data_IF_897592676342
#
_entry.id   IF_897592676342
#
_cell.length_a   1.000
_cell.length_b   1.000
_cell.length_c   1.000
_cell.angle_alpha   90.00
_cell.angle_beta   90.00
_cell.angle_gamma   90.00
#
_symmetry.space_group_name_H-M   'P 1'
#
loop_
_entity.id
_entity.type
_entity.pdbx_description
1 polymer ?
#
# COMPACT_ATOMS: atom_id res chain seq x y z
N UNK A 1 14.32 -13.39 -10.54
CA UNK A 1 12.59 -13.00 -9.30
C UNK A 1 13.13 -12.10 -8.76
N UNK A 2 12.59 -11.27 -9.04
CA UNK A 2 12.18 -9.60 -7.62
C UNK A 2 12.01 -9.77 -6.30
N UNK A 3 12.86 -9.31 -5.76
CA UNK A 3 12.37 -9.76 -4.16
C UNK A 3 10.78 -9.03 -3.75
N UNK A 4 9.88 -9.85 -2.97
CA UNK A 4 8.51 -9.33 -2.86
C UNK A 4 9.01 -8.10 -1.97
N UNK A 5 7.97 -6.97 -2.37
CA UNK A 5 7.74 -5.79 -2.00
C UNK A 5 8.12 -5.53 -0.28
N UNK A 6 8.04 -6.02 0.56
CA UNK A 6 8.33 -6.24 2.17
C UNK A 6 9.53 -6.21 2.46
N UNK A 7 9.72 -6.58 1.73
CA UNK A 7 11.66 -7.08 2.06
C UNK A 7 12.19 -5.84 1.79
N UNK A 8 12.00 -4.83 1.03
CA UNK A 8 12.54 -3.53 0.64
C UNK A 8 12.23 -2.60 1.75
N UNK A 9 11.27 -2.66 2.60
CA UNK A 9 10.54 -1.35 3.45
C UNK A 9 11.68 -0.94 4.25
N UNK A 10 11.71 -2.32 5.34
CA UNK A 10 12.76 -1.95 6.75
C UNK A 10 14.21 -0.90 6.25
N UNK A 11 14.75 -0.76 4.90
CA UNK A 11 15.97 -0.37 4.32
C UNK A 11 15.71 0.86 3.59
N UNK A 12 14.10 1.31 3.44
CA UNK A 12 14.03 2.79 2.87
C UNK A 12 13.53 3.61 3.79
N UNK A 13 13.61 5.07 3.92
CA UNK A 13 13.79 6.38 4.65
C UNK A 13 12.24 6.26 4.80
N UNK A 14 11.96 6.78 6.40
CA UNK A 14 10.59 6.82 6.42
C UNK A 14 10.04 7.61 5.35
N UNK A 15 10.73 9.27 5.25
CA UNK A 15 9.70 9.77 3.91
C UNK A 15 9.33 8.90 2.94
N UNK A 16 10.31 8.13 2.40
CA UNK A 16 10.13 7.42 1.16
C UNK A 16 9.01 6.42 1.51
N UNK A 17 8.90 5.68 2.65
CA UNK A 17 8.08 5.39 2.97
C UNK A 17 6.33 6.08 3.48
N UNK A 18 6.87 7.14 2.94
CA UNK A 18 5.34 8.07 3.69
C UNK A 18 4.81 7.96 2.03
N UNK A 19 5.33 8.73 1.05
CA UNK A 19 5.22 8.97 -0.38
C UNK A 19 5.10 7.81 -0.94
N UNK A 20 5.78 7.12 -0.73
CA UNK A 20 4.98 5.40 -1.36
C UNK A 20 3.44 5.31 -0.85
N UNK A 21 3.53 5.53 0.61
CA UNK A 21 2.02 5.46 1.15
C UNK A 21 1.34 6.19 0.24
N UNK A 22 1.55 7.32 0.45
CA UNK A 22 0.45 8.55 -0.64
C UNK A 22 0.07 8.05 -1.50
N UNK A 23 1.33 7.57 -2.32
CA UNK A 23 0.65 7.07 -4.17
C UNK A 23 -0.02 6.07 -3.82
N UNK A 24 0.15 4.80 -2.85
CA UNK A 24 -0.52 3.63 -3.36
C UNK A 24 -1.99 4.11 -2.98
N UNK A 25 -2.41 4.92 -1.81
CA UNK A 25 -3.92 5.52 -1.31
C UNK A 25 -4.66 6.03 -2.38
N UNK A 26 -3.81 7.42 -2.88
CA UNK A 26 -4.46 8.00 -3.42
C UNK A 26 -4.64 7.81 -5.09
N UNK A 27 -3.18 7.41 -5.97
CA UNK A 27 -3.40 7.28 -7.15
C UNK A 27 -3.97 5.37 -7.43
N UNK A 28 -3.14 4.46 -7.05
CA UNK A 28 -3.20 2.85 -7.16
C UNK A 28 -4.77 2.42 -6.95
N UNK A 29 -4.74 3.35 -5.62
CA UNK A 29 -6.67 2.76 -5.16
C UNK A 29 -7.38 3.23 -6.43
N UNK A 30 -7.24 4.84 -7.02
CA UNK A 30 -8.15 5.13 -8.06
C UNK A 30 -8.34 3.94 -9.55
N UNK A 31 -6.93 3.79 -9.70
CA UNK A 31 -7.11 2.57 -10.71
C UNK A 31 -7.71 1.74 -10.57
N UNK A 32 -8.05 1.37 -9.37
CA UNK A 32 -8.95 -0.27 -8.56
C UNK A 32 -10.13 0.09 -8.37
N UNK A 33 -10.73 1.87 -8.94
CA UNK A 33 -11.77 2.55 -8.92
C UNK A 33 -12.18 3.10 -7.01
N UNK A 34 -11.37 3.31 -6.46
CA UNK A 34 -11.51 4.14 -5.17
C UNK A 34 -11.07 5.19 -4.92
N UNK A 35 -11.83 6.00 -5.20
CA UNK A 35 -11.43 7.37 -4.95
C UNK A 35 -10.86 7.78 -3.41
N UNK A 36 -9.77 8.39 -2.99
CA UNK A 36 -9.56 8.80 -1.87
C UNK A 36 -9.10 10.62 -1.99
N UNK A 37 -9.48 11.09 -1.09
CA UNK A 37 -8.72 12.68 -0.72
C UNK A 37 -8.37 12.72 0.62
N UNK A 38 -7.12 12.52 1.30
CA UNK A 38 -6.76 12.88 2.37
C UNK A 38 -7.29 14.04 2.89
N UNK A 39 -7.72 14.15 3.91
CA UNK A 39 -8.11 15.33 5.17
C UNK A 39 -6.44 16.34 5.41
N UNK A 40 -6.13 17.10 4.67
CA UNK A 40 -4.64 17.32 4.43
C UNK A 40 -4.51 17.99 6.32
N UNK A 41 -5.41 18.89 6.65
CA UNK A 41 -5.60 19.51 7.84
C UNK A 41 -5.37 18.47 9.09
N UNK A 42 -5.32 17.49 8.89
CA UNK A 42 -5.18 16.06 9.92
C UNK A 42 -4.41 15.73 10.06
N UNK A 43 -3.23 15.86 8.83
CA UNK A 43 -2.05 15.58 8.75
C UNK A 43 -0.71 16.19 8.44
N UNK A 44 -0.88 17.55 8.56
CA UNK A 44 -0.02 18.89 8.50
C UNK A 44 0.55 18.45 9.97
N UNK A 45 1.82 18.85 10.17
CA UNK A 45 2.81 19.16 11.26
C UNK A 45 3.04 17.66 11.81
N UNK A 46 2.18 16.52 11.30
CA UNK A 46 2.57 15.00 12.09
C UNK A 46 3.70 14.89 12.09
N UNK A 47 4.34 14.20 12.75
CA UNK A 47 5.47 12.91 12.81
C UNK A 47 5.23 12.40 11.99
N UNK A 48 6.25 11.44 11.13
CA UNK A 48 6.47 10.40 10.13
C UNK A 48 5.26 9.20 10.79
N UNK A 49 5.81 9.05 12.09
CA UNK A 49 5.18 7.29 12.91
C UNK A 49 3.70 7.67 13.59
N UNK A 50 3.42 9.07 12.94
CA UNK A 50 1.52 9.31 13.44
C UNK A 50 0.64 9.90 11.97
N UNK A 51 1.82 9.97 10.94
CA UNK A 51 1.16 10.87 9.80
C UNK A 51 0.62 9.04 8.91
N UNK A 52 1.40 8.29 8.56
CA UNK A 52 1.37 7.37 8.14
C UNK A 52 -0.04 6.51 8.62
N UNK A 53 -0.10 6.04 10.20
CA UNK A 53 -0.88 5.94 10.57
C UNK A 53 -2.38 6.76 10.32
N UNK A 54 -2.45 7.69 10.64
CA UNK A 54 -3.59 8.70 10.18
C UNK A 54 -4.04 8.95 8.80
N UNK A 55 -3.14 8.48 7.31
CA UNK A 55 -3.42 8.70 6.58
C UNK A 55 -4.02 7.44 6.13
N UNK A 56 -3.43 6.44 6.69
CA UNK A 56 -4.34 4.79 6.28
C UNK A 56 -5.62 4.78 6.81
N UNK A 57 -5.57 5.39 8.27
CA UNK A 57 -7.03 5.29 8.89
C UNK A 57 -8.45 6.00 7.74
N UNK A 58 -7.77 7.18 7.29
CA UNK A 58 -8.14 7.75 7.16
C UNK A 58 -9.30 7.41 5.69
N UNK A 59 -8.02 6.67 4.76
CA UNK A 59 -8.28 5.74 3.44
C UNK A 59 -9.28 4.63 4.02
N UNK A 60 -8.93 3.73 5.09
CA UNK A 60 -9.64 2.56 5.45
C UNK A 60 -10.95 3.21 5.68
N UNK A 61 -11.11 4.34 6.20
CA UNK A 61 -12.86 4.61 6.86
C UNK A 61 -13.58 5.02 5.74
N UNK A 62 -12.58 5.91 4.82
CA UNK A 62 -13.45 5.62 3.14
C UNK A 62 -13.56 4.39 2.33
N UNK A 63 -12.92 3.24 2.39
CA UNK A 63 -13.21 2.52 1.39
C UNK A 63 -13.90 1.00 2.06
N UNK A 64 -13.73 0.84 3.31
CA UNK A 64 -14.18 -0.50 4.17
C UNK A 64 -15.59 0.16 4.23
N UNK A 65 -16.39 0.10 3.61
CA UNK A 65 -17.77 0.24 3.32
C UNK A 65 -18.81 -1.42 2.84
N UNK A 66 -18.13 -2.00 3.05
CA UNK A 66 -18.64 -3.17 2.29
C UNK A 66 -18.40 -4.92 2.59
N UNK A 67 -19.09 -5.74 2.90
CA UNK A 67 -18.61 -6.70 2.90
C UNK A 67 -16.74 -7.66 2.19
N UNK A 68 -16.94 -7.25 1.60
CA UNK A 68 -15.92 -7.20 0.47
C UNK A 68 -14.53 -6.82 0.95
N UNK A 69 -15.05 -5.36 0.73
CA UNK A 69 -13.73 -4.62 0.99
C UNK A 69 -12.92 -4.90 2.66
N UNK A 70 -14.32 -5.12 3.74
CA UNK A 70 -13.62 -5.33 5.23
C UNK A 70 -12.88 -6.85 5.15
N UNK A 71 -13.09 -8.10 4.00
CA UNK A 71 -12.70 -9.18 3.74
C UNK A 71 -11.12 -9.03 3.21
N UNK A 72 -11.04 -8.31 2.42
CA UNK A 72 -9.77 -7.86 1.87
C UNK A 72 -9.00 -7.03 2.90
N UNK A 73 -9.38 -5.81 3.51
CA UNK A 73 -8.50 -5.74 4.73
C UNK A 73 -7.88 -6.87 5.88
N UNK A 74 -9.06 -7.60 6.33
CA UNK A 74 -8.65 -9.14 6.87
C UNK A 74 -8.17 -9.47 6.37
N UNK A 75 -7.41 -9.98 5.42
CA UNK A 75 -6.56 -11.20 4.39
C UNK A 75 -5.28 -10.02 3.91
N UNK A 76 -5.57 -8.51 3.94
CA UNK A 76 -3.96 -8.14 3.73
C UNK A 76 -3.46 -8.17 5.00
N UNK A 77 -3.93 -7.41 5.99
CA UNK A 77 -3.65 -7.86 7.60
C UNK A 77 -3.18 -9.16 7.90
N UNK A 78 -3.74 -10.47 7.68
CA UNK A 78 -3.00 -11.75 7.61
C UNK A 78 -2.16 -11.83 7.19
N UNK A 79 -1.62 -11.24 5.92
CA UNK A 79 -0.53 -11.32 4.95
C UNK A 79 0.97 -10.75 5.56
N UNK A 80 0.37 -9.47 5.64
CA UNK A 80 0.96 -8.46 6.34
C UNK A 80 1.86 -9.26 7.42
N UNK A 81 0.70 -9.56 8.50
CA UNK A 81 1.28 -10.08 10.50
C UNK A 81 2.61 -11.39 10.00
N UNK A 82 2.20 -12.32 8.31
CA UNK A 82 3.18 -13.10 8.16
C UNK A 82 4.78 -12.77 7.75
N UNK A 83 4.87 -11.46 7.59
CA UNK A 83 6.14 -10.79 6.92
C UNK A 83 6.87 -10.02 8.30
N UNK A 84 6.56 -10.50 9.45
CA UNK A 84 7.17 -9.74 10.45
C UNK A 84 7.73 -8.72 10.59
N UNK A 85 7.17 -7.65 9.73
CA UNK A 85 7.46 -6.18 9.95
C UNK A 85 6.92 -5.13 11.32
N UNK A 86 8.10 -4.15 11.02
CA UNK A 86 7.23 -3.56 12.58
C UNK A 86 7.24 -2.32 12.35
N UNK A 87 6.55 -1.08 13.51
CA UNK A 87 6.16 -0.17 13.08
C UNK A 87 5.66 0.51 11.84
N UNK A 88 6.22 1.76 10.97
CA UNK A 88 5.69 2.09 9.59
C UNK A 88 5.95 1.49 8.90
N UNK A 89 6.96 0.49 8.41
CA UNK A 89 6.99 -0.39 7.48
C UNK A 89 6.06 -1.38 7.76
N UNK A 90 5.69 -1.90 8.83
CA UNK A 90 4.30 -2.62 8.71
C UNK A 90 3.11 -2.76 8.25
N UNK A 91 2.57 -0.69 8.76
CA UNK A 91 1.69 0.07 8.07
C UNK A 91 1.94 0.17 6.85
N UNK A 92 2.83 0.00 5.92
CA UNK A 92 3.07 0.46 4.50
C UNK A 92 2.89 -1.27 4.18
N UNK A 93 2.95 -1.96 4.45
CA UNK A 93 3.29 -3.31 3.82
C UNK A 93 1.43 -4.00 3.97
N UNK A 94 0.99 -3.98 4.95
CA UNK A 94 -0.59 -3.86 5.27
C UNK A 94 -1.25 -3.03 4.16
N UNK A 95 -1.07 -1.73 3.88
CA UNK A 95 -1.56 -1.22 3.19
C UNK A 95 -1.25 -1.25 1.84
N UNK A 96 -0.40 -1.63 1.54
CA UNK A 96 0.30 -2.04 -0.08
C UNK A 96 -0.56 -2.99 -1.14
N UNK A 97 -0.29 -4.13 0.11
CA UNK A 97 -1.34 -5.54 0.41
C UNK A 97 -2.73 -5.00 0.19
N UNK A 98 -3.07 -4.60 1.04
CA UNK A 98 -4.51 -3.80 0.78
C UNK A 98 -5.15 -3.32 -0.60
N UNK A 99 -4.46 -2.48 -0.95
CA UNK A 99 -4.73 -1.59 -2.23
C UNK A 99 -4.44 -2.55 -3.29
N UNK A 100 -3.39 -3.19 -3.50
CA UNK A 100 -3.32 -4.64 -4.23
C UNK A 100 -4.37 -5.66 -4.55
N UNK A 101 -4.90 -5.68 -3.30
CA UNK A 101 -6.09 -6.90 -3.50
C UNK A 101 -7.91 -6.02 -3.80
N UNK A 102 -7.57 -4.47 -3.95
CA UNK A 102 -8.86 -3.55 -4.17
C UNK A 102 -9.23 -4.21 -5.99
N UNK A 103 -8.05 -4.58 -6.12
CA UNK A 103 -7.97 -4.64 -8.32
C UNK A 103 -8.74 -5.27 -8.77
N UNK A 104 -9.23 -6.81 -7.82
CA UNK A 104 -9.89 -8.09 -8.76
C UNK A 104 -11.90 -7.48 -8.16
N UNK A 105 -12.41 -7.61 -8.76
CA UNK A 105 -13.84 -7.25 -8.71
C UNK A 105 -14.90 -8.73 -8.20
N UNK A 106 -16.16 -8.40 -7.99
CA UNK A 106 -16.26 -9.54 -7.64
C UNK A 106 -16.74 -10.72 -8.67
N UNK A 107 -16.37 -11.83 -8.72
CA UNK A 107 -17.02 -12.22 -9.93
C UNK A 107 -15.91 -12.79 -11.46
N UNK A 108 -14.85 -11.97 -10.77
CA UNK A 108 -13.43 -12.07 -11.75
C UNK A 108 -13.35 -13.30 -11.97
N UNK A 109 -12.90 -14.38 -12.98
CA UNK A 109 -12.21 -15.35 -12.93
C UNK A 109 -10.88 -15.90 -12.45
N UNK A 110 -10.21 -16.56 -11.88
CA UNK A 110 -8.74 -17.31 -11.26
C UNK A 110 -8.00 -16.15 -12.30
N UNK A 111 -8.25 -16.22 -13.27
CA UNK A 111 -6.72 -16.33 -14.53
C UNK A 111 -6.74 -14.74 -14.35
N UNK A 112 -7.34 -13.76 -14.54
CA UNK A 112 -8.15 -12.02 -14.69
C UNK A 112 -7.65 -11.86 -13.26
N UNK A 113 -8.23 -12.37 -12.30
CA UNK A 113 -7.47 -12.32 -11.18
C UNK A 113 -6.17 -12.22 -10.94
N UNK A 114 -5.53 -13.15 -11.58
CA UNK A 114 -3.75 -13.21 -11.04
C UNK A 114 -2.93 -12.24 -12.35
N UNK A 115 -3.73 -11.87 -13.36
CA UNK A 115 -3.40 -11.06 -14.05
C UNK A 115 -2.99 -9.73 -13.54
N UNK A 116 -4.29 -9.53 -12.64
CA UNK A 116 -4.83 -8.00 -12.08
C UNK A 116 -3.54 -7.75 -11.01
N UNK A 117 -3.35 -9.11 -10.25
CA UNK A 117 -2.61 -9.08 -8.77
C UNK A 117 -1.23 -8.84 -9.56
N UNK A 118 -0.68 -9.50 -10.23
CA UNK A 118 0.37 -9.16 -10.74
C UNK A 118 0.78 -7.97 -11.43
N UNK A 119 0.06 -6.98 -12.37
CA UNK A 119 -0.18 -6.13 -12.72
C UNK A 119 0.63 -4.57 -11.94
N UNK A 120 -0.85 -5.25 -10.74
CA UNK A 120 -1.02 -3.92 -9.33
C UNK A 120 0.39 -4.20 -8.44
N UNK A 121 1.12 -5.98 -8.63
CA UNK A 121 2.06 -5.34 -7.77
C UNK A 121 3.50 -5.29 -8.79
N UNK A 122 3.52 -5.00 -9.89
CA UNK A 122 4.65 -4.85 -10.68
C UNK A 122 4.82 -2.98 -10.18
N UNK A 123 2.99 -2.43 -10.79
CA UNK A 123 3.00 -1.04 -10.39
C UNK A 123 3.66 -0.57 -9.29
N UNK A 124 3.54 -1.58 -8.01
CA UNK A 124 3.74 -1.01 -6.90
C UNK A 124 5.20 -1.13 -6.84
N UNK A 125 6.18 -1.78 -7.28
CA UNK A 125 7.78 -2.33 -7.21
C UNK A 125 8.13 -1.75 -8.06
N UNK A 126 8.17 -1.02 -9.30
CA UNK A 126 8.08 0.25 -10.31
C UNK A 126 8.14 1.73 -9.27
N UNK A 127 7.33 1.80 -8.65
CA UNK A 127 7.31 3.04 -8.15
C UNK A 127 7.81 3.11 -6.88
N UNK A 128 7.91 2.21 -6.46
CA UNK A 128 8.90 2.33 -5.01
C UNK A 128 10.12 2.18 -5.45
N UNK A 129 10.39 1.80 -6.35
CA UNK A 129 11.70 1.88 -7.09
C UNK A 129 12.37 2.84 -7.84
N UNK A 130 11.53 4.07 -8.12
CA UNK A 130 11.24 5.34 -8.15
C UNK A 130 11.58 6.20 -7.04
N UNK A 131 10.77 5.94 -6.44
CA UNK A 131 11.00 6.94 -5.36
C UNK A 131 12.09 6.02 -4.57
N UNK A 132 12.51 5.47 -4.11
CA UNK A 132 14.21 4.93 -3.44
C UNK A 132 14.99 5.62 -4.33
N UNK A 133 15.26 5.83 -5.81
CA UNK A 133 16.12 6.50 -6.64
C UNK A 133 16.35 8.19 -5.83
N UNK A 134 15.11 8.73 -6.15
CA UNK A 134 14.81 9.59 -5.44
C UNK A 134 15.33 10.31 -3.94
N UNK A 135 15.56 9.32 -3.43
CA UNK A 135 15.74 9.27 -1.61
C UNK A 135 17.13 8.55 -2.09
N UNK A 136 18.28 8.79 -2.99
CA UNK A 136 19.32 8.39 -3.53
C UNK A 136 19.55 7.07 -2.66
N UNK A 137 18.62 5.97 -2.32
CA UNK A 137 18.46 4.59 -1.95
C UNK A 137 18.62 3.77 -3.26
N UNK A 138 19.39 2.83 -3.07
CA UNK A 138 19.46 1.57 -4.27
C UNK A 138 18.64 0.68 -3.57
N UNK A 139 17.53 0.33 -4.32
CA UNK A 139 17.12 -1.21 -3.99
C UNK A 139 17.99 -2.49 -4.06
N UNK A 140 18.64 -2.80 -2.61
CA UNK A 140 19.29 -3.88 -2.74
C UNK A 140 18.35 -5.33 -3.66
N UNK A 141 18.73 -5.17 -4.68
CA UNK A 141 18.47 -6.77 -5.14
C UNK A 141 18.61 -8.25 -4.41
#
# INVERSE_FOLDING_TARGET
MSKPLHEYFSNLPEAALQEFTQWCVTQQAREAGYEFTPDETKLEDLPIEDYIPQLVGQFMDTTRKDIRTGLIATFAGKQADNHSLSGVPAMVDFISLYVKHLFPAEGSDETETEELLTKASQQQLEKLSQIAQEHNVKLSA
#
